data_IF_866492646695
#
_entry.id   IF_866492646695
#
_cell.length_a   1.000
_cell.length_b   1.000
_cell.length_c   1.000
_cell.angle_alpha   90.00
_cell.angle_beta   90.00
_cell.angle_gamma   90.00
#
_symmetry.space_group_name_H-M   'P 1'
#
loop_
_entity.id
_entity.type
_entity.pdbx_description
1 polymer ?
#
# COMPACT_ATOMS: atom_id res chain seq x y z
N UNK A 1 -3.03 8.57 -14.26
CA UNK A 1 -2.67 9.34 -13.06
C UNK A 1 -3.32 9.39 -11.82
N UNK A 2 -4.60 10.34 -12.11
CA UNK A 2 -5.57 10.24 -11.48
C UNK A 2 -6.10 9.14 -10.30
N UNK A 3 -6.48 8.52 -11.41
CA UNK A 3 -7.34 7.47 -11.09
C UNK A 3 -6.33 6.39 -10.04
N UNK A 4 -4.76 6.07 -9.87
CA UNK A 4 -4.30 5.35 -9.24
C UNK A 4 -3.98 6.21 -7.71
N UNK A 5 -3.90 7.61 -7.87
CA UNK A 5 -3.77 8.53 -6.68
C UNK A 5 -5.49 8.69 -5.88
N UNK A 6 -6.17 8.46 -6.48
CA UNK A 6 -7.44 7.99 -5.51
C UNK A 6 -7.80 6.80 -4.89
N UNK A 7 -7.10 5.31 -5.64
CA UNK A 7 -7.27 4.30 -5.30
C UNK A 7 -6.55 4.22 -3.98
N UNK A 8 -4.95 4.87 -3.93
CA UNK A 8 -4.23 5.17 -2.83
C UNK A 8 -4.80 5.82 -1.30
N UNK A 9 -5.64 7.05 -1.87
CA UNK A 9 -6.01 7.42 -1.01
C UNK A 9 -7.64 7.04 -0.41
N UNK A 10 -8.62 6.35 -1.28
CA UNK A 10 -9.68 5.41 -0.66
C UNK A 10 -8.70 4.25 0.25
N UNK A 11 -8.07 3.72 -0.04
CA UNK A 11 -6.66 2.84 0.74
C UNK A 11 -6.76 3.04 2.06
N UNK A 12 -5.83 4.22 2.15
CA UNK A 12 -5.17 4.96 3.20
C UNK A 12 -6.45 4.87 4.00
N UNK A 13 -7.89 5.83 3.48
CA UNK A 13 -8.86 5.99 4.76
C UNK A 13 -9.78 4.90 5.22
N UNK A 14 -9.70 3.33 4.09
CA UNK A 14 -10.05 2.22 4.80
C UNK A 14 -9.53 1.89 5.73
N UNK A 15 -7.88 1.98 5.57
CA UNK A 15 -7.26 1.10 6.73
C UNK A 15 -7.22 2.42 7.65
N UNK A 16 -7.63 3.80 7.84
CA UNK A 16 -7.30 4.76 8.81
C UNK A 16 -8.92 4.14 9.72
N UNK A 17 -9.57 3.93 9.10
CA UNK A 17 -11.33 3.64 9.51
C UNK A 17 -11.76 2.52 10.33
N UNK A 18 -10.60 1.70 10.00
CA UNK A 18 -10.23 0.03 10.67
C UNK A 18 -9.66 0.60 11.67
N UNK A 19 -8.74 1.32 11.74
CA UNK A 19 -7.58 1.60 13.20
C UNK A 19 -8.69 2.24 14.01
N UNK A 20 -9.45 3.03 13.56
CA UNK A 20 -10.48 3.92 13.99
C UNK A 20 -11.45 3.32 15.34
N UNK A 21 -12.40 2.24 14.59
CA UNK A 21 -13.17 1.52 15.18
C UNK A 21 -12.21 0.54 15.91
N UNK A 22 -10.50 -0.06 15.57
CA UNK A 22 -10.41 -0.52 16.50
C UNK A 22 -10.36 -0.28 17.39
N UNK A 23 -9.55 1.11 17.66
CA UNK A 23 -9.24 1.93 18.94
C UNK A 23 -10.44 1.96 19.47
N UNK A 24 -11.63 1.99 19.17
CA UNK A 24 -12.95 2.72 20.28
C UNK A 24 -13.83 0.87 20.41
N UNK A 25 -12.93 0.08 19.59
CA UNK A 25 -13.32 -0.93 20.81
C UNK A 25 -13.81 -1.27 22.09
N UNK A 26 -12.00 -0.72 22.22
CA UNK A 26 -11.24 -0.80 23.72
C UNK A 26 -11.03 -2.22 24.38
N UNK A 27 -10.07 -2.23 24.93
CA UNK A 27 -8.85 -3.34 25.43
C UNK A 27 -9.52 -4.64 25.60
N UNK A 28 -10.94 -4.79 25.85
CA UNK A 28 -11.34 -5.81 25.82
C UNK A 28 -12.30 -6.70 24.23
N UNK A 29 -12.38 -5.69 23.70
CA UNK A 29 -13.00 -5.99 22.52
C UNK A 29 -13.15 -6.98 21.49
N UNK A 30 -11.54 -6.95 21.19
CA UNK A 30 -10.71 -7.60 20.04
C UNK A 30 -11.06 -8.91 19.92
N UNK A 31 -12.32 -9.26 18.59
CA UNK A 31 -11.82 -10.76 18.23
C UNK A 31 -10.10 -10.69 17.62
N UNK A 32 -9.30 -11.86 17.69
CA UNK A 32 -8.00 -11.98 16.91
C UNK A 32 -8.57 -11.72 15.77
N UNK A 33 -9.10 -12.32 15.02
CA UNK A 33 -9.84 -12.35 13.50
C UNK A 33 -9.45 -11.04 12.66
N UNK A 34 -9.92 -10.17 13.83
CA UNK A 34 -10.13 -8.59 13.65
C UNK A 34 -8.81 -8.06 13.57
N UNK A 35 -8.20 -8.52 14.38
CA UNK A 35 -6.41 -7.40 14.25
C UNK A 35 -5.74 -8.25 13.44
N UNK A 36 -6.15 -9.50 12.65
CA UNK A 36 -5.37 -10.43 11.90
C UNK A 36 -5.28 -9.91 10.34
N UNK A 37 -6.81 -9.53 10.38
CA UNK A 37 -7.47 -9.04 9.07
C UNK A 37 -6.57 -7.34 8.98
N UNK A 38 -6.59 -6.75 9.92
CA UNK A 38 -5.84 -5.45 9.46
C UNK A 38 -4.32 -5.19 9.57
N UNK A 39 -4.02 -6.38 9.61
CA UNK A 39 -2.67 -6.54 9.93
C UNK A 39 -2.13 -7.16 8.31
N UNK A 40 -3.45 -7.80 7.95
CA UNK A 40 -3.28 -8.55 6.31
C UNK A 40 -3.43 -7.34 5.33
N UNK A 41 -4.53 -6.21 5.34
CA UNK A 41 -4.74 -5.31 4.85
C UNK A 41 -3.53 -4.44 4.70
N UNK A 42 -2.92 -3.74 5.78
CA UNK A 42 -1.75 -3.56 5.90
C UNK A 42 -0.39 -3.89 5.33
N UNK A 43 -0.68 -4.95 5.36
CA UNK A 43 0.72 -5.81 4.59
C UNK A 43 0.56 -5.82 3.10
N UNK A 44 -0.67 -6.24 2.76
CA UNK A 44 -0.82 -6.45 1.26
C UNK A 44 -1.19 -5.41 0.37
N UNK A 45 -1.45 -4.00 1.17
CA UNK A 45 -1.02 -2.63 1.03
C UNK A 45 0.33 -2.10 0.69
N UNK A 46 1.20 -2.49 1.70
CA UNK A 46 2.70 -2.35 1.51
C UNK A 46 2.99 -3.43 0.71
N UNK A 47 2.82 -4.62 0.26
CA UNK A 47 3.46 -5.05 -0.74
C UNK A 47 3.33 -4.20 -2.37
N UNK A 48 1.97 -4.31 -2.51
CA UNK A 48 1.56 -3.44 -3.73
C UNK A 48 2.22 -2.08 -3.83
N UNK A 49 2.37 -1.44 -2.56
CA UNK A 49 3.30 0.02 -2.74
C UNK A 49 4.94 -0.39 -3.39
N UNK A 50 5.31 -1.59 -2.84
CA UNK A 50 6.93 -2.17 -3.17
C UNK A 50 6.92 -2.95 -4.88
N UNK A 51 5.84 -3.64 -4.90
CA UNK A 51 5.97 -3.78 -6.29
C UNK A 51 5.90 -2.69 -7.47
N UNK A 52 4.77 -1.38 -7.53
CA UNK A 52 4.86 -0.60 -7.91
C UNK A 52 6.03 0.45 -7.62
N UNK A 53 6.95 0.52 -7.26
CA UNK A 53 8.22 1.27 -6.38
C UNK A 53 9.35 0.50 -7.10
N UNK A 54 9.34 -1.07 -7.38
CA UNK A 54 9.93 -2.11 -8.36
C UNK A 54 10.12 -1.51 -9.78
N UNK A 55 8.31 -1.37 -10.07
CA UNK A 55 8.51 -1.42 -11.64
C UNK A 55 8.63 -0.39 -11.60
N UNK A 56 8.77 0.58 -11.43
CA UNK A 56 9.26 2.25 -11.42
C UNK A 56 10.90 2.37 -11.94
N UNK A 57 11.52 1.49 -10.70
CA UNK A 57 13.12 1.71 -10.49
C UNK A 57 13.51 0.71 -12.20
N UNK A 58 13.15 -0.37 -12.23
CA UNK A 58 13.09 -1.37 -13.58
C UNK A 58 13.16 0.02 -14.79
N UNK A 59 11.81 0.19 -15.14
CA UNK A 59 11.81 1.44 -16.09
C UNK A 59 12.92 2.25 -15.82
N UNK A 60 12.91 2.97 -14.98
CA UNK A 60 14.31 4.27 -14.70
C UNK A 60 15.17 3.61 -15.52
N UNK A 61 16.01 2.13 -15.03
CA UNK A 61 17.31 1.45 -15.00
C UNK A 61 16.98 1.27 -16.96
N UNK A 62 16.02 0.77 -17.51
CA UNK A 62 15.71 0.62 -18.27
C UNK A 62 16.02 1.63 -19.49
N UNK A 63 15.46 2.81 -19.02
CA UNK A 63 15.60 4.21 -19.59
C UNK A 63 17.07 4.44 -19.92
N UNK A 64 17.41 4.59 -18.44
CA UNK A 64 19.19 4.79 -18.58
C UNK A 64 19.74 3.94 -19.28
N UNK A 65 19.52 3.04 -19.11
CA UNK A 65 20.30 1.59 -20.55
C UNK A 65 20.04 2.22 -21.99
N UNK A 66 19.10 2.37 -21.79
CA UNK A 66 18.97 2.98 -23.45
C UNK A 66 19.44 3.84 -23.74
N UNK A 67 19.22 5.07 -23.05
CA UNK A 67 20.63 5.72 -23.13
C UNK A 67 21.35 5.55 -23.44
N UNK A 68 22.40 4.61 -22.66
CA UNK A 68 23.53 4.63 -22.71
C UNK A 68 23.73 3.93 -23.96
N UNK A 69 23.09 3.22 -24.43
CA UNK A 69 23.25 2.39 -25.64
C UNK A 69 23.23 3.11 -27.06
N UNK A 70 22.43 4.11 -27.03
CA UNK A 70 22.21 5.34 -28.13
C UNK A 70 23.27 6.33 -28.03
N UNK A 71 23.90 6.51 -27.03
CA UNK A 71 25.12 7.39 -27.45
C UNK A 71 26.75 6.45 -27.79
#
# INVERSE_FOLDING_TARGET
>A
MKALKWFWLIALITIGFKLYNLALAGPGGYASDQMQAFVGMVMVFALITCIIIMAWVVRLAKTACSEKLAR
#
